data_IF_968837138526
#
_entry.id   IF_968837138526
#
_cell.length_a   1.000
_cell.length_b   1.000
_cell.length_c   1.000
_cell.angle_alpha   90.00
_cell.angle_beta   90.00
_cell.angle_gamma   90.00
#
_symmetry.space_group_name_H-M   'P 1'
#
loop_
_entity.id
_entity.type
_entity.pdbx_description
1 polymer ?
#
# COMPACT_ATOMS: atom_id res chain seq x y z
N UNK A 1 -14.86 -8.70 -8.30
CA UNK A 1 -15.38 -7.58 -8.47
C UNK A 1 -14.03 -6.89 -7.53
N UNK A 2 -12.94 -5.81 -8.90
CA UNK A 2 -12.20 -5.16 -8.46
C UNK A 2 -12.36 -4.47 -7.35
N UNK A 3 -11.31 -4.25 -6.15
CA UNK A 3 -11.40 -2.92 -5.51
C UNK A 3 -10.28 -2.00 -5.60
N UNK A 4 -10.74 -0.38 -5.61
CA UNK A 4 -9.93 0.36 -5.61
C UNK A 4 -9.36 0.81 -4.54
N UNK A 5 -7.64 0.07 -4.36
CA UNK A 5 -7.07 0.78 -3.18
C UNK A 5 -6.27 2.22 -3.16
N UNK A 6 -7.13 2.99 -2.80
CA UNK A 6 -6.72 3.95 -2.48
C UNK A 6 -6.05 4.86 -1.91
N UNK A 7 -4.56 4.76 -2.06
CA UNK A 7 -3.47 5.51 -0.88
C UNK A 7 -4.37 6.72 -0.49
N UNK A 8 -4.94 6.46 1.21
CA UNK A 8 -4.97 7.76 1.87
C UNK A 8 -3.72 8.75 2.06
N UNK A 9 -4.10 10.18 2.32
CA UNK A 9 -3.03 10.91 2.85
C UNK A 9 -2.27 10.49 3.97
N UNK A 10 -0.96 9.67 4.31
CA UNK A 10 -0.72 8.66 5.37
C UNK A 10 0.16 9.87 6.02
N UNK A 11 0.08 11.34 5.42
CA UNK A 11 1.19 12.43 6.18
C UNK A 11 0.77 13.21 5.38
N UNK A 12 0.72 14.45 6.33
CA UNK A 12 0.25 15.99 6.01
C UNK A 12 1.15 16.39 4.74
N UNK A 13 2.63 16.31 5.37
CA UNK A 13 3.67 16.11 4.31
C UNK A 13 4.02 15.19 3.42
N UNK A 14 3.07 14.21 3.24
CA UNK A 14 3.37 12.83 2.44
C UNK A 14 3.45 13.72 0.89
N UNK A 15 3.98 13.88 -0.20
CA UNK A 15 4.20 13.89 -1.32
C UNK A 15 4.10 12.99 -2.35
N UNK A 16 5.43 12.40 -2.25
CA UNK A 16 5.39 10.93 -3.12
C UNK A 16 6.35 9.89 -2.27
N UNK A 17 5.45 8.92 -2.04
CA UNK A 17 5.78 7.37 -1.57
C UNK A 17 6.52 6.60 -2.64
N UNK A 18 7.74 5.75 -2.33
CA UNK A 18 8.22 4.38 -3.02
C UNK A 18 7.35 3.42 -2.98
N UNK A 19 7.13 2.55 -3.68
CA UNK A 19 7.08 0.76 -3.20
C UNK A 19 8.02 0.33 -3.21
N UNK A 20 8.52 -0.48 -1.69
CA UNK A 20 9.75 -0.76 -1.36
C UNK A 20 9.47 -2.13 -2.15
N UNK A 21 8.19 -2.91 -2.05
CA UNK A 21 7.73 -4.30 -1.77
C UNK A 21 6.92 -4.99 -2.06
N UNK A 22 6.03 -5.67 -2.70
CA UNK A 22 5.45 -6.27 -3.24
C UNK A 22 5.20 -7.20 -2.58
N UNK A 23 3.89 -8.15 -1.62
CA UNK A 23 3.51 -8.50 -0.84
C UNK A 23 2.68 -9.90 -1.61
N UNK A 24 1.76 -8.82 -2.89
CA UNK A 24 0.62 -9.68 -3.41
C UNK A 24 0.88 -9.28 -4.39
N UNK A 25 0.96 -10.63 -5.48
CA UNK A 25 1.24 -10.72 -6.97
C UNK A 25 -0.27 -10.29 -8.24
N UNK A 26 -0.04 -10.19 -9.24
CA UNK A 26 -1.25 -10.05 -10.20
C UNK A 26 -1.78 -11.15 -9.89
N UNK A 27 -3.14 -11.54 -9.42
CA UNK A 27 -4.13 -12.54 -9.88
C UNK A 27 -4.18 -13.39 -8.47
N UNK A 28 -3.32 -13.03 -7.17
CA UNK A 28 -3.54 -13.38 -6.07
C UNK A 28 -5.03 -13.42 -5.54
N UNK A 29 -5.26 -14.03 -4.75
CA UNK A 29 -7.20 -13.44 -3.58
C UNK A 29 -6.33 -12.67 -2.66
N UNK A 30 -7.10 -11.11 -2.47
CA UNK A 30 -6.96 -10.56 -1.52
C UNK A 30 -8.25 -10.77 -0.41
N UNK A 31 -7.96 -10.88 0.95
CA UNK A 31 -8.49 -10.50 1.57
C UNK A 31 -8.71 -9.59 2.38
N UNK A 32 -9.97 -8.69 2.88
CA UNK A 32 -9.77 -8.17 3.73
C UNK A 32 -9.17 -7.72 5.23
N UNK A 33 -8.31 -6.76 5.07
CA UNK A 33 -7.08 -6.58 5.93
C UNK A 33 -6.04 -7.25 6.04
N UNK A 34 -5.83 -7.66 4.82
CA UNK A 34 -4.33 -8.73 4.31
C UNK A 34 -3.14 -7.51 3.53
N UNK A 35 -1.94 -7.33 3.70
CA UNK A 35 -1.25 -6.67 3.36
C UNK A 35 -0.58 -7.16 2.13
N UNK A 36 -1.29 -5.85 1.23
CA UNK A 36 -0.96 -5.97 -0.24
C UNK A 36 0.77 -5.87 -0.82
N UNK A 37 1.14 -4.27 -0.27
CA UNK A 37 2.44 -3.90 -0.72
C UNK A 37 3.17 -2.99 0.59
N UNK A 38 4.59 -2.97 0.50
CA UNK A 38 5.22 -1.84 1.53
C UNK A 38 5.26 -0.74 0.66
N UNK A 39 5.25 0.72 1.28
CA UNK A 39 5.92 1.23 0.68
C UNK A 39 5.99 2.41 1.74
N UNK A 40 7.43 3.03 1.03
CA UNK A 40 8.15 3.78 2.13
C UNK A 40 8.06 5.12 1.91
N UNK A 41 7.93 5.99 2.75
CA UNK A 41 8.46 7.57 2.51
C UNK A 41 9.47 8.12 3.15
N UNK A 42 9.54 9.66 2.83
CA UNK A 42 11.19 10.31 3.19
C UNK A 42 11.54 9.68 5.04
N UNK A 43 10.29 9.27 5.62
CA UNK A 43 10.29 9.27 6.86
C UNK A 43 10.42 7.60 7.90
N UNK A 44 9.39 7.25 6.85
CA UNK A 44 8.45 6.17 7.58
C UNK A 44 7.89 5.66 6.32
N UNK A 45 8.01 4.10 6.89
CA UNK A 45 7.57 3.63 6.17
C UNK A 45 6.31 2.89 6.84
N UNK A 46 5.01 2.25 5.25
CA UNK A 46 3.72 2.31 5.78
C UNK A 46 3.23 0.49 4.81
N UNK A 47 2.44 -0.10 5.69
CA UNK A 47 1.92 -1.26 5.18
C UNK A 47 0.63 -0.95 4.56
N UNK A 48 -0.01 -1.41 3.47
CA UNK A 48 -1.46 -1.13 2.49
C UNK A 48 -2.06 -2.29 2.84
N UNK A 49 -3.02 -1.96 3.75
CA UNK A 49 -3.96 -3.29 3.38
C UNK A 49 -5.01 -3.13 2.72
N UNK A 50 -5.78 -4.47 2.51
CA UNK A 50 -7.10 -4.35 1.32
C UNK A 50 -8.42 -4.27 2.16
#
# INVERSE_FOLDING_TARGET
MAVAVILPKLDEAMRTGRIIKWLKKEGDKVEKGEVLFELETEKVTFEIEA
#
